data_IF_517612096475
#
_entry.id   IF_517612096475
#
_cell.length_a   1.000
_cell.length_b   1.000
_cell.length_c   1.000
_cell.angle_alpha   90.00
_cell.angle_beta   90.00
_cell.angle_gamma   90.00
#
_symmetry.space_group_name_H-M   'P 1'
#
loop_
_entity.id
_entity.type
_entity.pdbx_description
1 polymer ?
#
# COMPACT_ATOMS: atom_id res chain seq x y z
N UNK A 1 13.38 12.02 -6.17
CA UNK A 1 11.80 12.01 -5.29
C UNK A 1 11.24 10.59 -5.01
N UNK A 2 10.94 9.72 -3.91
CA UNK A 2 10.56 8.76 -4.29
C UNK A 2 9.00 8.59 -3.59
N UNK A 3 7.42 8.35 -4.84
CA UNK A 3 6.37 8.39 -4.06
C UNK A 3 6.35 6.95 -4.00
N UNK A 4 5.54 7.27 -2.46
CA UNK A 4 4.80 5.78 -1.68
C UNK A 4 3.23 6.11 -1.61
N UNK A 5 2.34 5.08 -2.32
CA UNK A 5 1.08 5.20 -2.37
C UNK A 5 0.34 4.19 -1.53
N UNK A 6 -0.18 4.40 -0.57
CA UNK A 6 -1.17 3.58 0.20
C UNK A 6 -2.65 3.52 0.29
N UNK A 7 -3.62 2.34 0.04
CA UNK A 7 -4.89 2.43 0.28
C UNK A 7 -6.03 2.34 2.17
N UNK A 8 -6.16 3.11 2.08
CA UNK A 8 -6.79 3.03 3.56
C UNK A 8 -6.07 3.48 4.71
N UNK A 9 -5.02 4.29 4.62
CA UNK A 9 -4.31 4.57 5.91
C UNK A 9 -4.77 5.79 6.46
N UNK A 10 -6.09 5.55 6.32
CA UNK A 10 -7.13 7.31 7.39
C UNK A 10 -7.46 6.66 8.63
N UNK A 11 -6.86 5.85 9.26
CA UNK A 11 -7.17 5.37 10.78
C UNK A 11 -5.74 5.82 11.69
N UNK A 12 -6.38 6.46 12.61
CA UNK A 12 -5.59 7.84 13.73
C UNK A 12 -4.20 6.33 13.96
N UNK A 13 -4.04 5.65 14.14
CA UNK A 13 -3.38 4.33 14.55
C UNK A 13 -2.13 4.21 13.79
N UNK A 14 -1.88 3.25 13.08
CA UNK A 14 -1.08 2.84 12.50
C UNK A 14 -1.12 3.72 10.90
N UNK A 15 -2.13 4.34 10.66
CA UNK A 15 -1.89 4.80 9.07
C UNK A 15 -1.44 6.58 9.30
N UNK A 16 -1.55 7.16 10.48
CA UNK A 16 -1.10 8.10 10.96
C UNK A 16 0.07 8.20 11.38
N UNK A 17 0.90 7.41 12.07
CA UNK A 17 2.43 6.75 12.74
C UNK A 17 3.10 6.92 11.57
N UNK A 18 2.83 6.24 10.16
CA UNK A 18 3.53 5.86 9.41
C UNK A 18 3.73 7.52 8.24
N UNK A 19 2.33 7.88 8.35
CA UNK A 19 2.60 8.90 7.33
C UNK A 19 3.34 10.14 7.49
N UNK A 20 3.53 10.02 9.32
CA UNK A 20 4.31 11.12 9.95
C UNK A 20 5.80 10.49 9.96
N UNK A 21 6.31 9.40 9.69
CA UNK A 21 7.68 9.63 9.61
C UNK A 21 8.04 9.78 7.69
N UNK A 22 6.67 9.52 6.98
CA UNK A 22 7.28 9.60 5.54
C UNK A 22 7.52 11.09 5.50
N UNK A 23 6.03 11.80 6.10
CA UNK A 23 6.46 13.55 6.23
C UNK A 23 7.79 14.38 6.40
N UNK A 24 7.98 13.53 8.01
CA UNK A 24 9.43 14.06 8.23
C UNK A 24 10.59 13.72 7.27
N UNK A 25 10.47 13.23 6.08
CA UNK A 25 11.93 13.04 5.26
C UNK A 25 11.57 13.61 4.28
N UNK A 26 10.83 14.70 3.55
CA UNK A 26 10.04 15.60 2.68
C UNK A 26 10.88 15.35 1.15
N UNK A 27 12.70 15.75 1.70
CA UNK A 27 13.45 15.82 0.65
C UNK A 27 13.47 14.27 -0.23
N UNK A 28 13.12 13.46 0.09
CA UNK A 28 12.83 12.11 -0.20
C UNK A 28 11.92 11.13 -0.20
N UNK A 29 10.92 11.78 0.19
CA UNK A 29 9.55 10.82 0.01
C UNK A 29 8.71 11.40 0.26
N UNK A 30 7.58 10.98 -0.40
CA UNK A 30 6.19 11.51 -1.30
C UNK A 30 5.30 10.54 -0.65
N UNK A 31 4.34 10.87 0.19
CA UNK A 31 3.21 10.30 0.74
C UNK A 31 1.94 10.39 -0.01
N UNK A 32 1.30 9.38 -0.92
CA UNK A 32 -0.33 9.69 -1.49
C UNK A 32 -0.76 8.76 -0.99
N UNK A 33 -2.08 8.88 -0.15
CA UNK A 33 -3.08 8.35 0.29
C UNK A 33 -4.47 7.62 -0.67
N UNK A 34 -4.45 6.59 -1.01
CA UNK A 34 -5.73 6.27 -1.64
C UNK A 34 -6.78 5.79 -0.52
N UNK A 35 -7.84 6.69 -0.78
CA UNK A 35 -9.10 6.58 -0.03
C UNK A 35 -10.54 6.55 -1.40
N UNK A 36 -11.72 6.01 -0.31
CA UNK A 36 -12.60 6.06 -1.28
C UNK A 36 -13.67 6.94 -1.76
N UNK A 37 -13.80 7.07 -2.92
CA UNK A 37 -14.16 8.21 -3.40
C UNK A 37 -15.10 8.63 -2.42
N UNK A 38 -16.31 7.83 -1.93
CA UNK A 38 -17.10 8.36 -0.74
C UNK A 38 -16.55 8.65 0.49
N UNK A 39 -15.93 7.95 0.87
CA UNK A 39 -15.12 8.50 2.24
C UNK A 39 -14.66 10.15 2.29
N UNK A 40 -15.34 10.51 3.62
CA UNK A 40 -14.28 11.92 3.64
C UNK A 40 -12.73 11.84 4.42
N UNK A 41 -12.02 12.69 4.03
CA UNK A 41 -11.26 12.75 4.65
C UNK A 41 -10.77 12.97 6.06
N UNK A 42 -9.97 12.80 6.91
CA UNK A 42 -10.17 12.91 8.05
C UNK A 42 -9.50 14.29 8.26
N UNK A 43 -9.73 15.06 9.36
CA UNK A 43 -9.33 16.30 9.63
C UNK A 43 -7.74 16.72 9.90
N UNK A 44 -7.01 15.57 10.74
CA UNK A 44 -5.76 14.90 10.77
C UNK A 44 -4.77 14.74 9.64
N UNK A 45 -5.85 14.60 8.71
CA UNK A 45 -4.64 14.25 7.20
C UNK A 45 -4.57 15.05 6.52
N UNK A 46 -5.87 15.68 6.65
CA UNK A 46 -5.99 17.70 6.12
C UNK A 46 -4.80 18.58 6.24
N UNK A 47 -4.63 18.12 7.83
CA UNK A 47 -3.78 19.27 8.25
C UNK A 47 -2.14 18.99 8.38
N UNK A 48 -2.32 17.53 7.89
CA UNK A 48 -0.81 16.91 7.20
C UNK A 48 -0.15 17.32 5.87
N UNK A 49 -1.42 18.26 5.00
CA UNK A 49 -0.94 18.62 3.43
C UNK A 49 -0.37 17.05 2.80
N UNK A 50 -1.18 16.15 3.03
CA UNK A 50 -0.39 15.01 2.38
C UNK A 50 -1.75 14.62 1.16
N UNK A 51 -1.01 14.42 0.23
CA UNK A 51 -2.07 14.30 -1.01
C UNK A 51 -3.22 13.19 -0.77
N UNK A 52 -4.15 13.37 -1.17
CA UNK A 52 -5.27 12.11 -0.85
C UNK A 52 -5.79 11.77 -1.95
N UNK A 53 -5.73 11.23 -3.06
CA UNK A 53 -6.35 10.64 -3.94
C UNK A 53 -7.95 10.07 -4.17
N UNK A 54 -8.75 10.30 -4.31
CA UNK A 54 -10.29 9.40 -3.81
C UNK A 54 -10.36 8.77 -5.55
N UNK A 55 -10.71 7.37 -5.39
CA UNK A 55 -10.42 6.12 -5.93
C UNK A 55 -11.54 5.06 -6.03
N UNK A 56 -11.67 4.46 -6.96
CA UNK A 56 -12.85 3.16 -6.74
C UNK A 56 -11.79 1.98 -6.13
N UNK A 57 -11.93 1.89 -4.59
CA UNK A 57 -10.99 0.48 -4.37
C UNK A 57 -11.38 -0.45 -4.84
N UNK A 58 -12.73 -1.04 -5.79
CA UNK A 58 -13.40 -2.05 -6.28
C UNK A 58 -12.85 -1.73 -7.95
N UNK A 59 -12.89 -0.53 -8.07
CA UNK A 59 -12.41 -0.35 -9.88
C UNK A 59 -10.99 -0.74 -10.29
N UNK A 60 -10.31 -1.65 -11.02
CA UNK A 60 -9.19 -1.60 -11.29
C UNK A 60 -8.46 -0.48 -12.05
N UNK A 61 -9.21 -0.36 -12.81
CA UNK A 61 -8.65 0.81 -13.78
C UNK A 61 -8.50 2.32 -12.61
N UNK A 62 -9.66 2.15 -12.26
CA UNK A 62 -9.33 3.95 -11.24
C UNK A 62 -8.01 3.70 -10.25
N UNK A 63 -7.81 2.64 -9.96
CA UNK A 63 -6.42 2.34 -9.02
C UNK A 63 -5.19 2.22 -9.86
N UNK A 64 -5.39 1.63 -11.06
CA UNK A 64 -3.87 1.62 -11.92
C UNK A 64 -3.57 2.80 -12.35
N UNK A 65 -4.68 4.02 -12.54
CA UNK A 65 -4.48 5.26 -13.13
C UNK A 65 -4.06 6.10 -11.78
N UNK A 66 -4.30 5.40 -10.68
CA UNK A 66 -3.85 6.82 -9.23
C UNK A 66 -2.76 5.78 -8.70
N UNK A 67 -2.10 5.02 -9.56
CA UNK A 67 -0.57 4.41 -9.46
C UNK A 67 -0.05 4.30 -10.29
N UNK A 68 0.10 5.32 -11.27
CA UNK A 68 0.98 5.60 -12.52
C UNK A 68 1.79 6.69 -11.77
N UNK A 69 3.21 6.28 -12.05
CA UNK A 69 4.53 6.99 -11.16
C UNK A 69 4.71 6.76 -9.86
N UNK A 70 4.00 6.02 -9.40
CA UNK A 70 4.15 5.08 -8.03
C UNK A 70 5.72 4.57 -7.83
N UNK A 71 6.49 4.56 -7.01
CA UNK A 71 7.35 3.99 -6.90
C UNK A 71 7.18 2.64 -6.08
N UNK A 72 6.54 3.39 -4.63
CA UNK A 72 6.08 1.88 -3.62
C UNK A 72 5.15 1.37 -3.59
N UNK A 73 3.95 0.59 -3.54
CA UNK A 73 2.05 0.64 -2.99
C UNK A 73 2.13 -0.07 -2.00
N UNK A 74 1.05 -0.19 -0.91
CA UNK A 74 0.25 -1.11 -0.97
C UNK A 74 -0.92 -0.99 -1.04
N UNK A 75 -1.47 -1.78 -1.51
CA UNK A 75 -3.09 -1.89 -2.26
C UNK A 75 -3.26 -3.51 -2.69
N UNK A 76 -4.11 -4.12 -3.68
CA UNK A 76 -3.85 -5.04 -4.46
C UNK A 76 -2.83 -5.43 -5.28
N UNK A 77 -2.18 -6.59 -5.40
CA UNK A 77 -0.69 -6.94 -6.04
C UNK A 77 -1.26 -6.49 -7.28
N UNK A 78 -1.86 -7.22 -8.32
CA UNK A 78 -2.42 -7.16 -9.54
C UNK A 78 -2.44 -5.86 -9.95
N UNK A 79 -2.72 -4.76 -9.14
CA UNK A 79 -2.97 -3.32 -9.74
C UNK A 79 -1.35 -2.47 -9.66
N UNK A 80 -0.99 -3.17 -8.55
CA UNK A 80 0.38 -2.73 -8.51
C UNK A 80 1.34 -3.19 -10.05
N UNK A 81 1.34 -4.21 -10.43
CA UNK A 81 1.64 -4.76 -11.25
C UNK A 81 1.19 -4.11 -12.80
N UNK A 82 0.19 -3.90 -13.28
CA UNK A 82 -0.41 -3.39 -14.49
C UNK A 82 0.13 -1.74 -14.50
N UNK A 83 0.07 -1.20 -12.98
CA UNK A 83 0.67 0.30 -12.67
C UNK A 83 2.13 0.60 -13.03
N UNK A 84 2.74 -0.89 -12.93
CA UNK A 84 4.29 -0.74 -13.06
C UNK A 84 5.00 -0.59 -11.77
N UNK A 85 4.31 -0.39 -10.81
CA UNK A 85 4.71 -0.15 -9.53
C UNK A 85 6.48 -1.24 -9.38
N UNK A 86 7.10 0.12 -9.00
CA UNK A 86 8.28 -0.84 -8.80
C UNK A 86 8.81 -1.52 -7.93
N UNK A 87 7.92 -1.33 -6.58
CA UNK A 87 7.75 -2.13 -5.26
C UNK A 87 6.38 -2.20 -4.51
N UNK A 88 5.95 -3.44 -4.34
CA UNK A 88 5.13 -3.66 -3.88
C UNK A 88 5.08 -4.00 -1.97
N UNK A 89 4.09 -3.15 -1.09
CA UNK A 89 4.21 -3.65 0.21
C UNK A 89 2.84 -4.13 0.63
N UNK A 90 2.73 -5.26 0.65
CA UNK A 90 1.23 -6.20 1.36
C UNK A 90 0.97 -5.41 2.93
N UNK A 91 -0.05 -5.02 3.13
CA UNK A 91 -1.04 -4.67 4.07
C UNK A 91 -0.24 -5.38 5.41
N UNK A 92 0.77 -5.66 5.50
CA UNK A 92 0.98 -7.13 6.86
C UNK A 92 1.19 -6.19 7.72
N UNK A 93 0.43 -6.07 8.79
CA UNK A 93 0.56 -5.49 10.24
C UNK A 93 0.22 -6.65 11.02
N UNK A 94 0.97 -8.06 11.35
CA UNK A 94 0.14 -9.28 11.85
C UNK A 94 1.14 -10.32 12.72
N UNK A 95 0.76 -11.10 13.27
CA UNK A 95 1.51 -11.75 14.01
C UNK A 95 2.78 -12.94 12.70
N UNK A 96 2.91 -12.70 11.65
CA UNK A 96 3.87 -13.36 11.06
C UNK A 96 3.17 -14.91 10.49
N UNK A 97 3.69 -15.45 9.60
CA UNK A 97 3.14 -16.95 8.89
C UNK A 97 3.16 -17.76 9.77
N UNK A 98 4.00 -17.78 11.31
CA UNK A 98 4.33 -18.87 12.46
C UNK A 98 2.37 -18.74 13.08
N UNK A 99 2.32 -17.56 13.12
CA UNK A 99 0.81 -17.68 13.88
C UNK A 99 -0.31 -17.95 13.17
N UNK A 100 -0.27 -18.10 11.82
CA UNK A 100 -1.24 -18.85 10.53
C UNK A 100 -2.42 -19.63 10.56
N UNK A 101 -1.63 -20.72 11.36
CA UNK A 101 -2.24 -22.21 11.74
C UNK A 101 -3.66 -21.61 12.72
N UNK A 102 -3.15 -20.83 13.68
CA UNK A 102 -4.04 -20.35 14.80
C UNK A 102 -4.89 -19.21 14.54
N UNK A 103 -4.86 -18.48 13.51
CA UNK A 103 -5.72 -17.79 12.88
C UNK A 103 -6.47 -17.51 11.72
N UNK A 104 -7.76 -18.07 11.38
CA UNK A 104 -8.33 -18.00 10.39
C UNK A 104 -8.30 -16.77 9.47
N UNK A 105 -7.86 -15.36 10.24
CA UNK A 105 -8.14 -13.87 9.27
C UNK A 105 -6.09 -13.98 8.95
N UNK A 106 -5.50 -14.52 9.40
CA UNK A 106 -4.47 -14.18 8.31
C UNK A 106 -4.52 -14.99 7.10
N UNK A 107 -5.05 -16.52 6.89
CA UNK A 107 -4.74 -16.89 5.49
C UNK A 107 -4.62 -15.89 4.42
N UNK A 108 -5.21 -14.73 4.38
CA UNK A 108 -5.83 -14.02 3.00
C UNK A 108 -3.62 -13.11 2.80
N UNK A 109 -3.01 -13.00 3.75
CA UNK A 109 -1.60 -12.73 3.85
C UNK A 109 -0.98 -13.51 3.19
N UNK A 110 -0.91 -15.12 3.48
CA UNK A 110 -0.07 -16.13 2.64
C UNK A 110 -0.31 -16.06 1.01
N UNK A 111 -1.36 -15.48 0.79
CA UNK A 111 -2.13 -15.45 -0.59
C UNK A 111 -1.39 -14.86 -1.08
N UNK A 112 -1.40 -13.32 -0.95
CA UNK A 112 -0.50 -11.93 -1.09
C UNK A 112 0.90 -12.57 -1.28
N UNK A 113 1.90 -12.88 -0.23
CA UNK A 113 3.02 -13.10 -0.02
C UNK A 113 4.31 -13.99 -1.62
N UNK A 114 2.66 -15.13 -1.70
CA UNK A 114 2.80 -16.55 -2.55
C UNK A 114 3.05 -15.35 -4.15
N UNK A 115 2.16 -14.92 -4.12
CA UNK A 115 1.62 -14.43 -5.35
C UNK A 115 2.84 -13.22 -5.90
N UNK A 116 3.46 -12.25 -4.55
CA UNK A 116 4.55 -11.88 -4.69
C UNK A 116 6.08 -12.38 -4.97
N UNK A 117 6.38 -13.54 -4.49
CA UNK A 117 7.00 -14.55 -4.48
C UNK A 117 7.37 -15.11 -6.09
N UNK A 118 5.94 -15.34 -6.66
CA UNK A 118 5.70 -15.96 -7.91
C UNK A 118 6.11 -14.59 -9.14
N UNK A 119 5.76 -13.26 -8.78
CA UNK A 119 5.45 -12.39 -9.49
C UNK A 119 7.10 -12.19 -9.61
N UNK A 120 7.93 -12.50 -8.34
CA UNK A 120 9.48 -11.58 -8.50
C UNK A 120 10.50 -12.57 -9.28
N UNK A 121 9.71 -14.18 -9.42
CA UNK A 121 10.71 -14.91 -10.27
C UNK A 121 10.27 -14.99 -11.78
N UNK A 122 9.37 -14.25 -12.29
CA UNK A 122 8.76 -13.47 -13.48
C UNK A 122 9.27 -12.38 -14.06
N UNK A 123 9.30 -11.15 -13.13
CA UNK A 123 9.87 -9.74 -12.49
C UNK A 123 11.20 -9.99 -11.81
N UNK A 124 12.62 -10.06 -12.07
CA UNK A 124 13.97 -10.32 -11.39
C UNK A 124 13.91 -8.94 -9.83
N UNK A 125 13.55 -7.56 -11.45
CA UNK A 125 13.61 -6.06 -10.64
C UNK A 125 12.41 -5.97 -9.77
N UNK A 126 11.29 -6.79 -9.97
CA UNK A 126 10.09 -6.36 -8.87
C UNK A 126 11.07 -6.39 -7.76
N UNK A 127 10.38 -5.59 -6.35
CA UNK A 127 10.34 -5.96 -4.78
C UNK A 127 9.09 -6.15 -4.09
N UNK A 128 9.37 -6.58 -3.08
CA UNK A 128 8.08 -6.72 -1.79
C UNK A 128 8.73 -6.61 -1.22
N UNK A 129 8.05 -6.10 0.64
CA UNK A 129 8.18 -6.13 2.03
C UNK A 129 7.23 -7.06 2.35
N UNK A 130 7.58 -8.63 2.71
CA UNK A 130 6.14 -9.24 3.54
C UNK A 130 7.43 -10.19 4.69
N UNK A 131 6.83 -10.78 5.81
CA UNK A 131 7.25 -11.21 6.89
C UNK A 131 7.59 -12.85 5.98
N UNK A 132 8.17 -13.86 6.39
CA UNK A 132 8.85 -14.58 5.83
C UNK A 132 8.12 -15.53 7.05
#
# INVERSE_FOLDING_TARGET
MIIVAVAGWTSPGLGRSILEVLAGKPDRLRPIVLSRKSSTTPKWLEDMDTEVKKVGLTEETSLVEALRGVHTASTQLNVCLRAAVQRFTPAEFGAGSLAEPDFDVLRPQIKAVDACREAKKEKPEFEYAGCV
#
